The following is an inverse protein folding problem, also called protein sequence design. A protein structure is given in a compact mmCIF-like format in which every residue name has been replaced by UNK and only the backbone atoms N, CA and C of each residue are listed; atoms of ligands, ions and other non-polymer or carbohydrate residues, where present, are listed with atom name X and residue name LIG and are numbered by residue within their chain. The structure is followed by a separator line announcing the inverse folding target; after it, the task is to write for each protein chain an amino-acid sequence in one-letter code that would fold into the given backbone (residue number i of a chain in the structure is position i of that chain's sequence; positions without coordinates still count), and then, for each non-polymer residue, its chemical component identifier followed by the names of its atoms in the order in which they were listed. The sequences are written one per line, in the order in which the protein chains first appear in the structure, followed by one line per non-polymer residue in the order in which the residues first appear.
data_IF_467646409728
#
_entry.id   IF_467646409728
#
_cell.length_a   1.000
_cell.length_b   1.000
_cell.length_c   1.000
_cell.angle_alpha   90.00
_cell.angle_beta   90.00
_cell.angle_gamma   90.00
#
_symmetry.space_group_name_H-M   'P 1'
#
loop_
_entity.id
_entity.type
_entity.pdbx_description
1 polymer ?
#
# COMPACT_ATOMS: atom_id res chain seq x y z
N UNK A 1 10.74 10.70 -1.84
CA UNK A 1 9.49 11.13 -1.61
C UNK A 1 8.66 10.27 -1.95
N UNK A 2 7.60 10.23 -1.28
CA UNK A 2 6.59 9.11 -1.25
C UNK A 2 5.32 9.68 -2.21
N UNK A 3 4.51 8.93 -3.08
CA UNK A 3 3.45 9.05 -4.12
C UNK A 3 2.65 8.33 -3.95
N UNK A 4 1.46 8.88 -4.70
CA UNK A 4 0.30 7.85 -5.00
C UNK A 4 0.64 7.04 -6.23
N UNK A 5 -0.07 6.01 -6.62
CA UNK A 5 0.60 4.98 -7.23
C UNK A 5 -0.73 4.14 -7.04
N UNK A 6 -0.73 3.05 -8.95
CA UNK A 6 -1.29 1.97 -9.02
C UNK A 6 -0.74 0.80 -8.48
N UNK A 7 -1.56 -0.06 -7.74
CA UNK A 7 -1.17 -1.09 -7.45
C UNK A 7 -0.85 -2.17 -8.98
N UNK A 8 0.09 -2.99 -9.05
CA UNK A 8 -0.26 -4.29 -10.37
C UNK A 8 -0.95 -5.09 -10.28
N UNK A 9 -1.10 -5.68 -9.04
CA UNK A 9 -2.45 -6.70 -8.89
C UNK A 9 -3.85 -6.76 -8.83
N UNK A 10 -4.41 -5.13 -8.22
CA UNK A 10 -5.61 -5.73 -7.89
C UNK A 10 -6.37 -3.85 -8.82
N UNK A 11 -4.37 -3.35 -9.31
CA UNK A 11 -5.64 -2.32 -10.27
C UNK A 11 -6.04 -0.91 -9.41
N UNK A 12 -5.91 -1.11 -8.03
CA UNK A 12 -6.68 -0.15 -7.12
C UNK A 12 -5.12 0.98 -6.09
N UNK A 13 -5.63 1.43 -6.16
CA UNK A 13 -4.83 3.12 -5.48
C UNK A 13 -3.83 2.48 -3.81
N UNK A 14 -2.86 2.37 -4.13
CA UNK A 14 -1.57 2.68 -3.37
C UNK A 14 -0.28 3.60 -3.46
N UNK A 15 0.53 3.66 -2.72
CA UNK A 15 1.31 4.67 -2.90
C UNK A 15 2.69 4.25 -2.51
N UNK A 16 3.91 4.33 -3.30
CA UNK A 16 5.24 4.26 -3.33
C UNK A 16 6.42 4.91 -2.84
N UNK A 17 7.28 4.64 -2.09
CA UNK A 17 8.38 5.66 -1.56
C UNK A 17 8.73 4.83 0.06
N UNK A 18 9.52 5.74 1.05
CA UNK A 18 10.07 5.09 1.91
C UNK A 18 9.15 4.76 3.04
N UNK A 19 7.61 5.12 3.08
CA UNK A 19 6.87 4.26 4.10
C UNK A 19 6.25 5.77 5.00
N UNK A 20 6.77 6.41 5.46
CA UNK A 20 7.14 7.75 6.57
C UNK A 20 5.84 8.59 5.60
N UNK A 21 5.67 8.86 4.42
CA UNK A 21 4.54 9.81 4.26
C UNK A 21 3.17 8.86 3.87
N UNK A 22 3.00 7.83 3.73
CA UNK A 22 1.86 7.20 3.89
C UNK A 22 0.15 7.67 3.83
N UNK A 23 0.19 8.23 4.81
CA UNK A 23 -0.98 9.14 5.30
C UNK A 23 -1.14 10.32 4.59
N UNK A 24 -0.33 11.18 4.64
CA UNK A 24 -0.34 12.22 3.67
C UNK A 24 -0.69 11.83 2.02
N UNK A 25 -0.20 10.65 1.49
CA UNK A 25 -0.78 10.10 0.41
C UNK A 25 -1.79 9.51 -0.11
N UNK A 26 -2.39 8.39 0.82
CA UNK A 26 -3.55 8.31 1.06
C UNK A 26 -5.03 8.60 1.71
N UNK A 27 -4.63 9.47 2.43
CA UNK A 27 -5.63 10.02 3.17
C UNK A 27 -6.40 10.85 2.10
N UNK A 28 -5.70 11.50 0.83
CA UNK A 28 -6.59 12.07 0.00
C UNK A 28 -7.47 11.22 -0.82
N UNK A 29 -7.64 9.78 -0.97
CA UNK A 29 -8.09 8.74 -1.40
C UNK A 29 -9.22 8.09 -0.61
N UNK A 30 -10.52 7.97 -1.71
CA UNK A 30 -11.46 7.20 -0.92
C UNK A 30 -10.69 5.50 -0.10
N UNK A 31 -11.20 5.25 1.08
CA UNK A 31 -10.77 4.27 1.06
C UNK A 31 -11.04 2.93 0.71
N UNK A 32 -12.44 2.81 -0.05
CA UNK A 32 -12.92 1.68 -1.04
C UNK A 32 -11.67 1.87 -2.43
N UNK A 33 -11.21 2.65 -2.87
CA UNK A 33 -10.42 2.63 -3.75
C UNK A 33 -8.97 2.26 -3.56
N UNK A 34 -8.29 2.38 -2.07
CA UNK A 34 -7.72 1.86 -1.57
C UNK A 34 -7.35 0.53 -2.13
N UNK A 35 -5.94 0.21 -2.28
CA UNK A 35 -5.30 -1.17 -2.54
C UNK A 35 -6.03 -2.31 -1.31
N UNK A 36 -6.55 -3.40 -1.84
CA UNK A 36 -6.55 -4.59 -0.79
C UNK A 36 -5.84 -5.56 -0.29
N UNK A 37 -4.61 -5.58 -0.92
CA UNK A 37 -3.58 -6.73 -1.35
C UNK A 37 -3.05 -6.84 0.63
N UNK A 38 -2.37 -7.68 0.64
CA UNK A 38 -2.11 -8.37 1.73
C UNK A 38 -0.17 -8.33 1.89
N UNK A 39 0.50 -7.86 2.72
CA UNK A 39 0.55 -7.48 4.01
C UNK A 39 -0.15 -6.20 3.83
N UNK A 40 -0.83 -5.63 5.00
CA UNK A 40 -0.93 -4.00 5.21
C UNK A 40 0.17 -3.65 5.69
N UNK A 41 0.53 -2.04 5.53
CA UNK A 41 0.99 -1.45 6.73
C UNK A 41 0.70 -0.68 7.57
N UNK A 42 0.80 -0.89 8.85
CA UNK A 42 0.50 -0.03 10.04
C UNK A 42 1.21 1.21 9.93
N UNK A 43 0.71 2.18 10.21
CA UNK A 43 1.15 3.52 10.56
C UNK A 43 0.51 4.53 10.98
N UNK A 44 1.18 4.84 12.67
CA UNK A 44 0.10 5.42 13.46
C UNK A 44 -1.02 5.01 13.99
N UNK A 45 -1.08 3.40 14.17
CA UNK A 45 -1.92 2.71 14.51
C UNK A 45 -3.20 2.31 13.13
N UNK A 46 -3.18 3.12 12.15
CA UNK A 46 -3.77 2.56 10.99
C UNK A 46 -3.29 2.27 9.96
N UNK A 47 -4.23 0.86 9.63
CA UNK A 47 -3.89 0.06 8.43
C UNK A 47 -3.84 1.00 7.06
N UNK A 48 -2.78 0.40 6.41
CA UNK A 48 -2.60 1.16 5.03
C UNK A 48 -2.57 0.31 3.83
N UNK A 49 -2.65 0.36 2.54
CA UNK A 49 -2.44 -0.93 1.31
C UNK A 49 -0.94 -0.64 1.45
N UNK A 50 -0.09 -2.19 1.19
CA UNK A 50 1.14 -2.30 1.17
C UNK A 50 1.75 -1.33 -0.67
N UNK A 51 2.94 -0.95 0.12
CA UNK A 51 3.39 -0.16 -1.08
C UNK A 51 3.25 -0.91 -2.45
N UNK A 52 2.54 -0.37 -3.71
CA UNK A 52 2.48 -0.76 -4.85
C UNK A 52 4.24 -1.58 -5.18
N UNK A 53 4.31 -2.55 -5.39
CA UNK A 53 5.55 -3.09 -6.34
C UNK A 53 5.08 -3.58 -7.76
N UNK A 54 6.08 -3.87 -8.41
CA UNK A 54 5.21 -3.95 -9.60
C UNK A 54 5.21 -5.93 -9.79
N UNK A 55 4.86 -6.55 -8.74
CA UNK A 55 4.71 -7.60 -8.83
C UNK A 55 4.45 -8.30 -7.35
N UNK A 56 3.40 -8.91 -7.45
CA UNK A 56 2.37 -9.50 -6.45
C UNK A 56 3.05 -11.19 -6.39
N UNK A 57 4.18 -10.77 -5.88
CA UNK A 57 5.32 -11.78 -5.19
C UNK A 57 5.81 -11.46 -3.85
N UNK A 58 4.92 -11.32 -3.06
CA UNK A 58 5.38 -10.93 -1.29
C UNK A 58 4.33 -12.24 -1.07
N UNK A 59 3.34 -12.57 -1.13
CA UNK A 59 2.54 -13.32 -0.75
C UNK A 59 3.05 -14.70 -0.12
N UNK A 60 4.56 -14.97 0.11
CA UNK A 60 5.32 -16.16 0.25
C UNK A 60 6.65 -16.78 0.51
N UNK A 61 6.85 -15.36 1.78
CA UNK A 61 7.97 -15.44 2.64
C UNK A 61 7.65 -14.19 3.62
N UNK A 62 7.17 -15.42 5.14
CA UNK A 62 7.27 -16.22 5.66
C UNK A 62 7.19 -16.34 7.06
N UNK A 63 6.29 -16.76 7.58
CA UNK A 63 5.76 -16.70 8.57
C UNK A 63 6.65 -17.86 9.34
N UNK A 64 7.75 -17.56 10.07
CA UNK A 64 8.39 -18.19 10.96
C UNK A 64 9.73 -17.53 11.58
#
# INVERSE_FOLDING_TARGET
MCKGAICGNCSKRTWWGCGSHVPSVMDSIPKNEWCDCEPKTEKDGTEYPPMGTMAGVAKALGDS
#
